data_IF_294327256814
#
_entry.id   IF_294327256814
#
_cell.length_a   1.000
_cell.length_b   1.000
_cell.length_c   1.000
_cell.angle_alpha   90.00
_cell.angle_beta   90.00
_cell.angle_gamma   90.00
#
_symmetry.space_group_name_H-M   'P 1'
#
loop_
_entity.id
_entity.type
_entity.pdbx_description
1 polymer ?
#
# COMPACT_ATOMS: atom_id res chain seq x y z
N UNK A 1 -33.72 -20.29 -9.13
CA UNK A 1 -32.41 -20.47 -9.08
C UNK A 1 -31.83 -20.65 -10.64
N UNK A 2 -31.00 -19.37 -10.30
CA UNK A 2 -29.97 -19.10 -11.62
C UNK A 2 -29.48 -20.05 -11.73
N UNK A 3 -28.55 -20.24 -12.75
CA UNK A 3 -27.19 -21.78 -12.88
C UNK A 3 -25.92 -21.38 -12.89
N UNK A 4 -25.32 -21.40 -12.06
CA UNK A 4 -24.04 -21.21 -11.42
C UNK A 4 -23.05 -21.21 -12.87
N UNK A 5 -23.39 -22.06 -14.04
CA UNK A 5 -22.85 -22.07 -15.27
C UNK A 5 -22.80 -20.78 -15.56
N UNK A 6 -23.75 -20.61 -15.82
CA UNK A 6 -24.17 -19.00 -17.01
C UNK A 6 -24.05 -17.99 -16.37
N UNK A 7 -23.95 -17.69 -14.78
CA UNK A 7 -23.61 -16.80 -13.98
C UNK A 7 -21.88 -16.82 -13.86
N UNK A 8 -21.55 -17.40 -13.76
CA UNK A 8 -19.62 -17.44 -14.23
C UNK A 8 -19.87 -16.98 -15.76
N UNK A 9 -20.29 -17.94 -16.91
CA UNK A 9 -20.12 -16.80 -18.21
C UNK A 9 -20.22 -15.76 -18.30
N UNK A 10 -21.35 -15.20 -17.07
CA UNK A 10 -21.77 -13.38 -17.77
C UNK A 10 -20.77 -13.06 -16.31
N UNK A 11 -20.14 -13.45 -15.65
CA UNK A 11 -19.14 -12.93 -14.45
C UNK A 11 -18.00 -12.70 -15.68
N UNK A 12 -17.71 -13.38 -16.35
CA UNK A 12 -15.82 -13.81 -16.90
C UNK A 12 -16.55 -12.40 -18.03
N UNK A 13 -17.78 -12.46 -18.62
CA UNK A 13 -17.70 -11.24 -19.60
C UNK A 13 -17.72 -9.70 -18.70
N UNK A 14 -18.00 -9.40 -17.45
CA UNK A 14 -17.70 -8.29 -16.51
C UNK A 14 -19.35 -8.11 -16.93
N UNK A 15 -20.52 -8.39 -17.46
CA UNK A 15 -21.67 -8.02 -17.19
C UNK A 15 -22.89 -8.37 -15.79
N UNK A 16 -22.10 -9.30 -15.12
CA UNK A 16 -22.87 -9.38 -13.35
C UNK A 16 -23.09 -8.32 -13.13
N UNK A 17 -24.59 -8.64 -12.20
CA UNK A 17 -24.88 -6.69 -11.03
C UNK A 17 -24.55 -7.61 -9.63
N UNK A 18 -24.48 -6.60 -8.59
CA UNK A 18 -24.21 -6.83 -7.34
C UNK A 18 -24.59 -7.59 -6.91
N UNK A 19 -25.89 -8.10 -7.19
CA UNK A 19 -26.76 -8.78 -6.44
C UNK A 19 -26.22 -10.72 -7.00
N UNK A 20 -25.89 -10.35 -8.27
CA UNK A 20 -25.49 -12.18 -8.63
C UNK A 20 -23.73 -12.10 -8.16
N UNK A 21 -23.01 -10.91 -8.08
CA UNK A 21 -21.67 -11.50 -7.68
C UNK A 21 -22.05 -11.90 -6.34
N UNK A 22 -22.82 -11.42 -5.64
CA UNK A 22 -22.88 -11.76 -4.11
C UNK A 22 -23.17 -13.56 -4.21
N UNK A 23 -24.21 -14.18 -4.94
CA UNK A 23 -24.54 -15.56 -5.19
C UNK A 23 -23.23 -15.99 -5.28
N UNK A 24 -22.12 -15.72 -6.55
CA UNK A 24 -21.42 -16.43 -7.16
C UNK A 24 -20.54 -16.43 -5.39
N UNK A 25 -20.32 -15.24 -4.81
CA UNK A 25 -19.32 -15.28 -3.26
C UNK A 25 -19.68 -16.56 -2.37
N UNK A 26 -21.79 -16.45 -2.08
CA UNK A 26 -21.81 -17.17 -1.36
C UNK A 26 -22.04 -18.99 -1.62
N UNK A 27 -21.74 -19.14 -3.17
CA UNK A 27 -21.84 -20.26 -3.54
C UNK A 27 -20.75 -21.13 -3.43
N UNK A 28 -19.20 -20.49 -3.51
CA UNK A 28 -17.92 -20.17 -3.48
C UNK A 28 -17.11 -20.27 -2.46
N UNK A 29 -17.74 -20.24 -0.99
CA UNK A 29 -17.74 -20.18 -0.08
C UNK A 29 -18.27 -21.36 1.01
N UNK A 30 -18.57 -22.02 -0.10
CA UNK A 30 -19.03 -23.43 0.45
C UNK A 30 -18.03 -24.35 0.43
N UNK A 31 -18.02 -25.65 1.60
CA UNK A 31 -16.58 -26.61 1.17
C UNK A 31 -16.82 -27.41 0.31
N UNK A 32 -18.64 -27.56 0.09
CA UNK A 32 -19.22 -28.52 -0.60
C UNK A 32 -19.64 -28.19 -1.97
N UNK A 33 -18.84 -28.34 -3.28
CA UNK A 33 -19.58 -27.59 -4.83
C UNK A 33 -18.99 -28.52 -5.93
N UNK A 34 -19.89 -27.97 -6.85
CA UNK A 34 -19.75 -29.20 -7.65
C UNK A 34 -18.26 -29.59 -8.60
N UNK A 35 -17.83 -30.35 -8.32
CA UNK A 35 -16.61 -30.66 -9.04
C UNK A 35 -15.81 -30.01 -10.47
N UNK A 36 -17.06 -29.38 -11.42
CA UNK A 36 -16.14 -28.49 -12.40
C UNK A 36 -16.26 -27.05 -11.85
N UNK A 37 -16.60 -26.58 -10.99
CA UNK A 37 -16.21 -25.81 -9.97
C UNK A 37 -15.63 -25.45 -9.37
N UNK A 38 -14.63 -26.42 -8.77
CA UNK A 38 -13.68 -26.33 -7.84
C UNK A 38 -12.53 -25.30 -8.52
N UNK A 39 -12.23 -25.84 -9.80
CA UNK A 39 -11.39 -25.12 -10.14
C UNK A 39 -10.91 -23.53 -10.15
N UNK A 40 -12.46 -22.43 -9.94
CA UNK A 40 -12.49 -21.76 -9.49
C UNK A 40 -12.84 -20.62 -8.02
N UNK A 41 -12.50 -21.65 -7.51
CA UNK A 41 -12.81 -21.41 -5.46
C UNK A 41 -11.66 -20.59 -5.27
N UNK A 42 -10.52 -20.99 -6.04
CA UNK A 42 -9.21 -19.47 -5.67
C UNK A 42 -9.45 -18.29 -6.09
N UNK A 43 -10.39 -18.00 -7.19
CA UNK A 43 -10.43 -16.56 -7.35
C UNK A 43 -11.87 -16.06 -6.70
N UNK A 44 -12.69 -16.69 -5.99
CA UNK A 44 -13.61 -15.94 -5.06
C UNK A 44 -12.99 -15.78 -3.28
N UNK A 45 -12.01 -17.15 -3.20
CA UNK A 45 -11.65 -17.19 -1.76
C UNK A 45 -10.61 -15.74 -1.58
N UNK A 46 -9.52 -15.57 -2.85
CA UNK A 46 -8.24 -14.69 -2.85
C UNK A 46 -8.96 -13.16 -2.18
N UNK A 47 -10.02 -12.93 -2.71
CA UNK A 47 -10.43 -11.46 -2.30
C UNK A 47 -10.74 -11.39 -0.80
N UNK A 48 -11.21 -12.46 0.12
CA UNK A 48 -11.50 -12.16 1.04
C UNK A 48 -10.38 -12.57 2.43
N UNK A 49 -8.99 -13.07 1.74
CA UNK A 49 -7.64 -12.76 2.47
C UNK A 49 -6.94 -11.28 1.73
N UNK A 50 -7.15 -10.54 0.52
CA UNK A 50 -6.89 -9.21 0.60
C UNK A 50 -7.54 -8.54 1.52
N UNK A 51 -8.92 -8.78 1.63
CA UNK A 51 -10.01 -7.65 2.40
C UNK A 51 -8.87 -7.83 4.08
N UNK A 52 -8.41 -8.64 4.32
CA UNK A 52 -7.67 -8.23 5.49
C UNK A 52 -6.08 -7.88 5.14
N UNK A 53 -5.93 -7.36 4.24
CA UNK A 53 -4.65 -6.88 4.20
C UNK A 53 -4.98 -5.32 4.38
N UNK A 54 -5.73 -4.46 5.57
CA UNK A 54 -5.78 -3.09 5.74
C UNK A 54 -5.03 -2.38 5.66
N UNK A 55 -5.43 -1.50 4.42
CA UNK A 55 -4.48 -0.51 4.33
C UNK A 55 -4.62 0.69 5.44
N UNK A 56 -2.73 1.26 5.74
CA UNK A 56 -2.24 1.37 6.39
C UNK A 56 -3.29 2.84 7.48
N UNK A 57 -4.23 2.73 8.19
CA UNK A 57 -4.41 3.92 8.79
C UNK A 57 -3.64 4.66 9.30
N UNK A 58 -2.85 5.56 8.39
CA UNK A 58 -2.12 6.88 9.19
C UNK A 58 -2.75 8.40 9.64
N UNK A 59 -2.76 8.41 10.95
CA UNK A 59 -3.36 10.43 11.27
C UNK A 59 -2.45 10.73 10.97
N UNK A 60 -2.71 11.68 9.74
CA UNK A 60 -1.71 12.91 9.65
C UNK A 60 -2.28 13.73 11.19
N UNK A 61 -1.11 13.74 12.05
CA UNK A 61 -1.52 15.14 12.99
C UNK A 61 -1.74 16.31 13.02
N UNK A 62 -3.04 16.49 13.01
CA UNK A 62 -3.74 18.02 13.09
C UNK A 62 -3.02 18.66 13.63
N UNK A 63 -1.81 19.83 13.17
CA UNK A 63 -1.48 20.50 13.86
C UNK A 63 -2.27 21.52 13.35
N UNK A 64 -3.34 22.07 14.49
CA UNK A 64 -4.55 22.66 14.32
C UNK A 64 -3.38 23.89 14.85
N UNK A 65 -2.84 24.92 13.66
CA UNK A 65 -2.14 26.12 13.76
C UNK A 65 -4.45 27.03 14.46
N UNK A 66 -4.03 26.71 15.29
CA UNK A 66 -5.05 27.53 16.51
C UNK A 66 -4.62 28.88 15.93
N UNK A 67 -5.05 29.72 15.02
CA UNK A 67 -4.93 31.11 14.79
C UNK A 67 -5.08 31.98 16.04
N UNK A 68 -3.91 31.73 16.92
CA UNK A 68 -3.97 33.05 17.91
C UNK A 68 -4.75 34.12 17.20
N UNK A 69 -5.74 34.81 17.97
CA UNK A 69 -5.90 36.02 17.54
C UNK A 69 -5.11 36.80 18.09
N UNK A 70 -4.16 37.86 17.28
CA UNK A 70 -3.50 38.51 18.20
C UNK A 70 -4.41 40.07 18.94
N UNK A 71 -3.98 40.26 20.01
CA UNK A 71 -5.21 41.30 20.75
C UNK A 71 -4.88 42.78 19.53
N UNK A 72 -6.14 43.55 19.64
CA UNK A 72 -6.40 44.34 19.04
C UNK A 72 -5.16 45.71 19.41
N UNK A 73 -4.28 45.24 20.12
CA UNK A 73 -3.12 46.53 20.32
C UNK A 73 -1.74 46.52 19.40
N UNK A 74 -1.62 44.78 19.52
CA UNK A 74 -0.63 43.95 18.42
C UNK A 74 -0.80 45.25 17.24
N UNK A 75 -2.05 44.64 16.64
CA UNK A 75 -2.47 45.22 15.79
C UNK A 75 -2.47 46.88 15.24
N UNK A 76 -2.23 47.37 16.15
CA UNK A 76 -2.41 48.91 16.46
C UNK A 76 -0.62 49.59 16.36
N UNK A 77 0.12 48.43 17.34
CA UNK A 77 1.58 48.67 17.32
C UNK A 77 2.12 48.49 15.76
N UNK A 78 1.92 47.20 15.26
CA UNK A 78 2.48 47.06 14.06
C UNK A 78 1.62 47.76 12.85
N UNK A 79 0.79 48.14 12.95
CA UNK A 79 0.73 49.77 12.02
C UNK A 79 1.49 50.77 12.01
N UNK A 80 1.95 51.42 13.41
CA UNK A 80 2.45 52.11 13.32
C UNK A 80 3.77 51.77 13.31
N UNK A 81 4.59 50.61 12.98
CA UNK A 81 5.50 50.52 13.04
C UNK A 81 5.81 50.21 11.22
N UNK A 82 4.56 49.52 10.41
CA UNK A 82 4.45 49.31 9.31
C UNK A 82 4.63 50.60 8.40
N UNK A 83 4.14 51.94 9.32
CA UNK A 83 3.32 53.09 8.50
C UNK A 83 4.98 53.73 8.75
N UNK A 84 5.61 53.37 9.30
CA UNK A 84 7.13 54.08 9.62
C UNK A 84 7.96 53.41 8.69
N UNK A 85 8.12 52.25 8.31
CA UNK A 85 8.67 51.44 7.36
C UNK A 85 8.39 52.15 6.29
N UNK A 86 7.14 51.69 5.96
CA UNK A 86 6.76 52.54 4.79
C UNK A 86 7.71 53.62 4.52
N UNK A 87 7.10 54.74 5.00
CA UNK A 87 7.37 55.95 5.23
C UNK A 87 9.06 55.94 4.91
N UNK A 88 10.02 54.82 5.29
CA UNK A 88 11.48 54.75 4.68
C UNK A 88 11.12 53.80 3.37
N UNK A 89 10.58 53.33 3.23
CA UNK A 89 10.95 52.65 1.29
C UNK A 89 10.37 53.76 0.55
N UNK A 90 9.13 54.39 1.43
CA UNK A 90 9.02 55.12 -0.06
C UNK A 90 10.00 56.73 -0.30
N UNK A 91 10.91 56.94 0.88
CA UNK A 91 12.04 57.36 0.86
C UNK A 91 13.27 57.12 0.36
N UNK A 92 13.18 55.74 0.24
CA UNK A 92 14.71 55.26 -0.32
C UNK A 92 14.20 53.66 -1.36
N UNK A 93 13.99 53.36 -2.48
CA UNK A 93 13.16 52.50 -2.94
C UNK A 93 14.56 51.21 -2.75
N UNK A 94 14.55 50.47 -2.24
CA UNK A 94 14.62 48.99 -1.83
C UNK A 94 15.18 48.17 -2.58
N UNK A 95 15.74 47.93 -3.72
CA UNK A 95 15.61 46.72 -4.74
C UNK A 95 15.48 45.59 -4.12
N UNK A 96 13.97 45.28 -4.21
CA UNK A 96 13.34 43.71 -3.36
C UNK A 96 13.73 42.70 -4.38
N UNK A 97 14.91 42.44 -4.15
CA UNK A 97 14.84 40.32 -4.72
C UNK A 97 13.60 39.25 -3.81
N UNK A 98 12.86 40.01 -4.37
CA UNK A 98 11.63 38.75 -3.52
C UNK A 98 12.29 37.54 -4.23
N UNK A 99 12.39 36.13 -3.22
CA UNK A 99 13.14 35.02 -3.14
C UNK A 99 11.96 34.60 -3.41
N UNK A 100 11.61 33.63 -4.40
CA UNK A 100 10.62 32.59 -4.38
C UNK A 100 10.44 31.94 -3.49
N UNK A 101 9.28 31.76 -3.03
CA UNK A 101 9.29 31.01 -1.44
C UNK A 101 8.40 29.68 -2.50
N UNK A 102 9.54 28.75 -2.42
CA UNK A 102 8.97 27.40 -2.91
C UNK A 102 7.83 26.70 -2.03
N UNK A 103 7.35 27.19 -3.17
CA UNK A 103 5.17 26.15 -1.73
C UNK A 103 5.54 24.80 -2.31
N UNK A 104 5.78 23.94 -1.09
CA UNK A 104 6.28 22.50 -1.65
C UNK A 104 4.22 22.13 -0.80
N UNK A 105 4.29 21.72 -1.93
CA UNK A 105 2.27 21.33 -1.71
C UNK A 105 2.23 19.31 -2.63
N UNK A 106 1.92 18.79 -1.24
CA UNK A 106 1.55 18.08 -1.44
C UNK A 106 0.15 17.14 -1.15
N UNK A 107 -0.83 16.27 -1.27
CA UNK A 107 -2.07 15.57 -0.91
C UNK A 107 -1.77 14.60 -0.32
N UNK A 108 -1.98 14.00 0.42
CA UNK A 108 -1.88 12.84 0.83
C UNK A 108 -3.53 12.82 1.47
N UNK A 109 -3.83 11.59 1.08
CA UNK A 109 -5.43 11.16 1.72
C UNK A 109 -6.25 12.34 1.59
N UNK A 110 -6.50 13.28 1.05
CA UNK A 110 -7.29 14.03 0.55
C UNK A 110 -6.76 15.24 1.51
N UNK A 111 -5.54 15.29 2.41
CA UNK A 111 -4.99 16.40 2.79
C UNK A 111 -3.86 16.87 2.34
N UNK A 112 -3.81 18.25 2.92
CA UNK A 112 -2.48 19.14 2.28
C UNK A 112 -1.38 18.95 3.13
N UNK A 113 -0.26 18.75 2.66
CA UNK A 113 1.23 18.74 3.52
C UNK A 113 1.68 19.87 2.97
N UNK A 114 2.48 20.94 3.50
CA UNK A 114 3.27 21.51 2.73
C UNK A 114 4.86 21.52 3.64
N UNK A 115 4.89 20.52 4.44
CA UNK A 115 6.31 20.46 4.81
C UNK A 115 6.69 19.28 4.23
N UNK A 116 8.05 19.51 3.46
CA UNK A 116 8.70 18.40 2.45
C UNK A 116 9.38 17.49 3.72
N UNK A 117 9.88 17.73 4.56
CA UNK A 117 10.35 16.95 5.89
C UNK A 117 9.37 15.76 6.22
N UNK A 118 8.26 15.99 6.20
CA UNK A 118 6.86 15.70 6.59
C UNK A 118 6.38 14.45 5.78
N UNK A 119 6.13 15.46 4.16
CA UNK A 119 6.10 14.21 3.33
C UNK A 119 6.98 13.41 2.73
N UNK A 120 8.64 13.31 2.90
CA UNK A 120 9.40 12.25 2.82
C UNK A 120 9.16 11.52 3.55
N UNK A 121 8.97 11.78 5.05
CA UNK A 121 8.72 10.71 6.26
C UNK A 121 7.52 9.94 5.98
N UNK A 122 6.32 10.32 5.43
CA UNK A 122 4.91 9.75 5.15
C UNK A 122 5.65 8.83 4.10
N UNK A 123 6.47 9.23 2.85
CA UNK A 123 6.53 8.33 1.54
C UNK A 123 7.58 7.11 2.34
N UNK A 124 8.78 7.31 2.79
CA UNK A 124 9.39 6.34 3.80
C UNK A 124 8.66 5.31 3.69
N UNK A 125 7.64 6.07 4.89
CA UNK A 125 6.71 5.08 6.07
C UNK A 125 6.08 4.09 4.59
N UNK A 126 4.85 4.70 3.95
CA UNK A 126 4.22 3.92 2.93
C UNK A 126 5.10 2.83 2.10
N UNK A 127 6.31 3.21 1.60
CA UNK A 127 7.13 2.61 1.20
C UNK A 127 7.77 1.07 1.77
N UNK A 128 8.08 1.46 3.12
CA UNK A 128 8.03 0.40 3.94
C UNK A 128 6.92 -0.85 3.83
N UNK A 129 6.08 0.00 4.63
CA UNK A 129 4.46 -1.06 4.68
C UNK A 129 4.30 -1.51 2.73
N UNK A 130 4.58 -0.97 2.05
CA UNK A 130 4.65 -1.46 0.51
C UNK A 130 5.59 -2.82 0.67
N UNK A 131 6.61 -2.60 0.65
CA UNK A 131 7.56 -3.57 0.56
C UNK A 131 6.99 -5.27 1.97
N UNK A 132 6.59 -4.81 3.04
CA UNK A 132 6.20 -5.82 4.05
C UNK A 132 5.20 -6.36 3.25
N UNK A 133 3.91 -5.74 2.95
CA UNK A 133 2.78 -6.52 2.09
C UNK A 133 3.16 -7.51 1.26
N UNK A 134 4.22 -6.75 -0.13
CA UNK A 134 5.08 -7.64 -0.99
C UNK A 134 5.66 -8.85 -0.38
N UNK A 135 6.35 -8.84 0.54
CA UNK A 135 7.11 -9.60 0.88
C UNK A 135 6.47 -10.79 1.36
N UNK A 136 5.39 -10.26 2.27
CA UNK A 136 4.40 -11.02 3.24
C UNK A 136 3.53 -11.87 1.89
N UNK A 137 3.39 -11.70 0.91
CA UNK A 137 2.29 -11.95 -0.19
C UNK A 137 3.20 -12.82 -1.16
N UNK A 138 4.45 -12.69 -1.21
CA UNK A 138 5.44 -13.34 -1.94
C UNK A 138 6.25 -14.59 -1.38
N UNK A 139 6.11 -14.61 -0.01
CA UNK A 139 6.15 -15.31 0.93
C UNK A 139 6.60 -16.91 0.55
N UNK A 140 4.85 -17.57 -0.08
CA UNK A 140 4.91 -18.64 -0.83
C UNK A 140 5.33 -18.92 -2.14
N UNK A 141 6.06 -18.34 -2.59
CA UNK A 141 6.67 -18.40 -4.32
C UNK A 141 8.16 -18.27 -3.79
N UNK A 142 8.42 -17.78 -2.89
CA UNK A 142 9.87 -18.04 -3.06
C UNK A 142 10.14 -19.44 -2.14
N UNK A 143 9.34 -19.83 -1.42
CA UNK A 143 9.62 -21.14 -0.68
C UNK A 143 9.44 -21.83 -2.02
N UNK A 144 8.28 -22.04 -2.90
CA UNK A 144 8.07 -22.76 -4.11
C UNK A 144 9.49 -23.17 -4.73
N UNK A 145 10.37 -22.02 -5.19
CA UNK A 145 11.25 -21.59 -5.97
C UNK A 145 12.30 -22.64 -5.03
N UNK A 146 12.86 -22.20 -3.72
CA UNK A 146 13.56 -23.25 -2.89
C UNK A 146 13.60 -24.92 -2.47
N UNK A 147 12.31 -24.92 -2.41
CA UNK A 147 11.61 -26.31 -2.58
C UNK A 147 11.86 -27.54 -3.77
N UNK A 148 11.49 -26.13 -4.97
CA UNK A 148 11.72 -26.90 -6.63
C UNK A 148 13.22 -27.17 -6.12
N UNK A 149 14.33 -25.92 -6.29
CA UNK A 149 15.53 -25.99 -5.94
C UNK A 149 16.04 -27.69 -4.95
N UNK A 150 15.64 -28.02 -4.12
CA UNK A 150 15.67 -29.33 -3.53
C UNK A 150 15.16 -30.33 -3.89
N UNK A 151 13.98 -30.48 -4.55
CA UNK A 151 13.53 -31.15 -5.19
C UNK A 151 14.09 -31.86 -6.07
N UNK A 152 15.17 -31.24 -6.50
CA UNK A 152 15.41 -31.31 -7.77
C UNK A 152 16.48 -33.02 -7.58
N UNK A 153 15.82 -33.90 -8.86
CA UNK A 153 15.65 -35.09 -8.67
C UNK A 153 16.80 -35.61 -8.98
N UNK A 154 17.56 -34.92 -9.69
CA UNK A 154 19.27 -34.97 -10.62
C UNK A 154 19.94 -35.04 -8.94
N UNK A 155 19.93 -34.33 -8.38
CA UNK A 155 20.47 -34.10 -7.10
C UNK A 155 20.28 -34.81 -6.07
N UNK A 156 18.62 -35.17 -5.50
CA UNK A 156 18.27 -36.18 -4.83
C UNK A 156 19.09 -37.46 -5.15
N UNK A 157 18.54 -37.84 -6.49
CA UNK A 157 19.48 -39.15 -7.02
C UNK A 157 21.29 -39.59 -6.72
N UNK A 158 21.71 -38.04 -7.09
CA UNK A 158 23.04 -38.34 -6.62
C UNK A 158 23.17 -38.43 -5.45
N UNK A 159 22.91 -37.55 -4.69
CA UNK A 159 22.99 -37.20 -3.32
C UNK A 159 22.76 -39.22 -2.42
N UNK A 160 21.48 -39.24 -2.75
CA UNK A 160 21.29 -41.29 -2.35
C UNK A 160 22.31 -42.11 -2.73
N UNK A 161 22.61 -42.05 -4.32
CA UNK A 161 23.64 -42.55 -4.76
C UNK A 161 25.44 -42.84 -4.54
N UNK A 162 25.39 -41.70 -3.32
CA UNK A 162 26.85 -41.37 -2.54
C UNK A 162 26.62 -41.85 -1.22
N UNK A 163 25.09 -41.79 -0.55
CA UNK A 163 24.83 -42.88 0.47
C UNK A 163 25.10 -43.50 0.60
N UNK A 164 24.43 -43.99 -0.53
CA UNK A 164 24.82 -46.00 -0.78
C UNK A 164 26.01 -46.26 -0.47
N UNK A 165 26.42 -45.71 -1.59
CA UNK A 165 28.28 -46.48 -1.46
C UNK A 165 28.94 -46.23 -0.65
N UNK A 166 28.72 -45.32 0.16
CA UNK A 166 29.38 -44.75 1.58
C UNK A 166 28.96 -45.98 2.45
N UNK A 167 27.60 -46.36 2.66
CA UNK A 167 27.31 -47.75 3.52
C UNK A 167 27.64 -49.21 2.77
N UNK A 168 27.99 -49.14 1.49
CA UNK A 168 27.97 -50.45 1.31
C UNK A 168 30.01 -50.18 1.85
N UNK A 169 30.82 -49.19 1.49
CA UNK A 169 32.13 -49.01 2.24
C UNK A 169 32.33 -49.56 3.20
N UNK A 170 31.19 -49.21 4.01
CA UNK A 170 31.34 -49.66 5.93
C UNK A 170 31.00 -50.87 6.13
N UNK A 171 30.27 -51.82 5.16
CA UNK A 171 30.23 -52.72 5.35
C UNK A 171 30.94 -54.12 5.06
N UNK A 172 31.78 -53.86 3.98
CA UNK A 172 32.81 -54.87 3.52
C UNK A 172 33.78 -54.18 4.77
#
# INVERSE_FOLDING_TARGET
MENIDKLLDKYFDGITSDKEEIILKEYFSKEDISPQHEMYKPLFSAFEREKQIVAPKFTIPDERNEKKSLPKRIWITAASVAAAILLIILLNPLSKNAKTENNYLVYINGKEITNQEKAQQYAEEMFMKAEEIIRVSYHPFEETKAIKAEMDADKIFNDLSVEINNIESIIQ
#
